data_IF_513124173380
#
_entry.id   IF_513124173380
#
_cell.length_a   1.000
_cell.length_b   1.000
_cell.length_c   1.000
_cell.angle_alpha   90.00
_cell.angle_beta   90.00
_cell.angle_gamma   90.00
#
_symmetry.space_group_name_H-M   'P 1'
#
loop_
_entity.id
_entity.type
_entity.pdbx_description
1 polymer ?
#
# COMPACT_ATOMS: atom_id res chain seq x y z
N UNK A 1 21.82 -17.46 -7.00
CA UNK A 1 20.02 -18.30 -6.76
C UNK A 1 20.16 -17.74 -5.03
N UNK A 2 18.91 -16.89 -5.33
CA UNK A 2 18.62 -16.32 -3.50
C UNK A 2 18.18 -17.70 -3.13
N UNK A 3 18.89 -17.39 -1.75
CA UNK A 3 18.26 -17.77 -0.49
C UNK A 3 17.23 -17.82 0.28
N UNK A 4 16.83 -19.35 1.07
CA UNK A 4 15.04 -18.86 1.70
C UNK A 4 15.34 -17.92 2.69
N UNK A 5 16.56 -17.68 3.12
CA UNK A 5 16.57 -16.70 4.08
C UNK A 5 16.11 -15.54 3.19
N UNK A 6 16.41 -14.90 2.45
CA UNK A 6 17.00 -13.76 1.78
C UNK A 6 15.28 -13.35 1.05
N UNK A 7 14.24 -14.11 1.00
CA UNK A 7 13.28 -14.24 0.40
C UNK A 7 12.16 -13.18 1.71
N UNK A 8 11.52 -12.18 1.01
CA UNK A 8 10.69 -11.17 1.78
C UNK A 8 9.37 -11.91 2.07
N UNK A 9 8.95 -12.49 0.61
CA UNK A 9 7.57 -13.00 1.04
C UNK A 9 7.61 -14.59 1.26
N UNK A 10 7.87 -14.69 2.78
CA UNK A 10 8.17 -15.92 3.24
C UNK A 10 6.78 -17.11 3.09
N UNK A 11 5.17 -16.91 3.11
CA UNK A 11 4.27 -17.27 3.32
C UNK A 11 3.53 -17.33 1.57
N UNK A 12 4.41 -16.89 0.73
CA UNK A 12 3.82 -17.12 -0.43
C UNK A 12 3.13 -17.55 -1.14
N UNK A 13 3.27 -18.96 -0.83
CA UNK A 13 3.01 -20.34 -1.34
C UNK A 13 1.48 -20.57 -0.63
N UNK A 14 1.35 -19.87 1.15
CA UNK A 14 0.11 -20.03 1.67
C UNK A 14 0.44 -21.58 2.44
N UNK A 15 1.96 -22.01 2.76
CA UNK A 15 1.75 -23.32 3.74
C UNK A 15 1.81 -22.79 4.81
N UNK A 16 1.69 -21.48 5.25
CA UNK A 16 1.54 -20.98 7.33
C UNK A 16 0.14 -20.18 7.10
N UNK A 17 -0.55 -20.10 8.03
CA UNK A 17 -1.52 -19.40 8.95
C UNK A 17 -0.85 -17.83 8.26
N UNK A 18 -2.14 -17.05 7.51
CA UNK A 18 -1.79 -15.99 6.74
C UNK A 18 -2.37 -15.02 7.84
N UNK A 19 -3.08 -15.20 9.24
CA UNK A 19 -3.50 -14.21 10.43
C UNK A 19 -2.18 -13.84 10.94
N UNK A 20 -2.81 -12.91 11.96
CA UNK A 20 -1.89 -11.69 12.67
C UNK A 20 -0.66 -13.00 13.40
N UNK A 21 -1.31 -13.56 14.00
CA UNK A 21 -0.44 -14.25 15.13
C UNK A 21 0.81 -15.20 14.47
N UNK A 22 0.57 -15.91 12.70
CA UNK A 22 1.87 -16.34 12.24
C UNK A 22 2.30 -15.47 11.63
N UNK A 23 1.84 -14.28 11.16
CA UNK A 23 2.43 -13.07 10.32
C UNK A 23 3.29 -12.36 11.78
N UNK A 24 2.83 -12.03 12.82
CA UNK A 24 4.28 -11.93 13.73
C UNK A 24 5.43 -13.27 14.18
N UNK A 25 5.31 -14.38 13.97
CA UNK A 25 5.97 -15.16 14.28
C UNK A 25 6.90 -15.28 12.99
N UNK A 26 6.73 -14.45 11.49
CA UNK A 26 7.10 -14.53 10.44
C UNK A 26 7.78 -12.73 10.35
N UNK A 27 7.93 -11.96 11.80
CA UNK A 27 8.67 -10.86 11.50
C UNK A 27 7.81 -9.86 11.06
N UNK A 28 6.67 -10.21 11.03
CA UNK A 28 5.81 -8.68 10.70
C UNK A 28 4.63 -8.17 12.04
N UNK A 29 5.31 -6.83 11.58
CA UNK A 29 4.72 -5.90 12.55
C UNK A 29 5.62 -6.00 13.80
N UNK A 30 7.28 -6.75 13.58
CA UNK A 30 8.26 -6.50 14.65
C UNK A 30 8.73 -4.83 14.52
N UNK A 31 8.55 -4.20 15.88
CA UNK A 31 9.17 -3.19 15.74
C UNK A 31 8.80 -1.94 14.82
N UNK A 32 7.82 -2.09 14.62
CA UNK A 32 7.07 -1.40 13.50
C UNK A 32 6.93 0.14 14.29
N UNK A 33 6.31 0.45 15.59
CA UNK A 33 6.25 1.67 16.12
C UNK A 33 8.30 1.94 16.28
N UNK A 34 8.95 1.59 16.30
CA UNK A 34 10.36 2.09 16.44
C UNK A 34 10.99 2.44 15.14
N UNK A 35 10.13 2.19 13.83
CA UNK A 35 10.42 2.36 12.61
C UNK A 35 9.92 3.71 12.26
N UNK A 36 8.53 4.06 12.45
CA UNK A 36 8.04 5.15 12.46
C UNK A 36 8.82 6.33 13.11
N UNK A 37 9.24 5.79 14.43
CA UNK A 37 10.28 6.73 15.03
C UNK A 37 11.61 7.48 15.07
N UNK A 38 12.04 6.72 13.62
CA UNK A 38 12.62 7.52 12.75
C UNK A 38 12.78 8.15 12.18
N UNK A 39 10.85 8.72 11.95
CA UNK A 39 11.00 9.97 11.16
C UNK A 39 10.78 9.71 9.41
N UNK A 40 9.74 10.25 9.23
CA UNK A 40 9.05 10.13 7.79
C UNK A 40 10.10 10.31 6.70
N UNK A 41 11.19 11.50 6.66
CA UNK A 41 12.29 11.67 5.32
C UNK A 41 13.06 10.96 5.94
N UNK A 42 13.61 10.31 7.10
CA UNK A 42 14.98 9.26 7.67
C UNK A 42 13.89 7.58 6.54
N UNK A 43 13.00 7.56 6.73
CA UNK A 43 11.83 6.62 5.84
C UNK A 43 12.40 6.49 4.23
N UNK A 44 11.89 7.97 3.57
CA UNK A 44 12.02 8.34 2.59
C UNK A 44 13.95 7.92 1.91
N UNK A 45 14.25 8.49 2.97
CA UNK A 45 16.22 8.44 2.38
C UNK A 45 15.96 6.83 2.09
N UNK A 46 16.05 6.07 3.47
CA UNK A 46 16.44 4.86 3.25
C UNK A 46 15.74 4.06 2.13
N UNK A 47 14.32 4.14 1.45
CA UNK A 47 13.51 3.79 0.41
C UNK A 47 14.72 4.26 -0.91
N UNK A 48 15.15 5.71 -0.70
CA UNK A 48 15.57 5.58 -1.90
C UNK A 48 16.98 5.22 -2.06
N UNK A 49 17.76 4.91 -0.83
CA UNK A 49 19.11 4.60 -0.84
C UNK A 49 18.80 3.06 -1.07
N UNK A 50 18.00 2.19 -1.08
CA UNK A 50 17.62 0.80 -1.24
C UNK A 50 17.67 0.68 -2.90
N UNK A 51 17.60 1.93 -3.54
CA UNK A 51 17.34 1.58 -4.84
C UNK A 51 15.90 0.25 -5.67
N UNK A 52 15.06 0.46 -4.59
CA UNK A 52 13.76 -0.03 -5.30
C UNK A 52 12.88 0.41 -6.02
N UNK A 53 12.41 0.25 -7.24
CA UNK A 53 11.78 0.79 -8.03
C UNK A 53 10.27 0.04 -8.05
N UNK A 54 9.57 0.48 -8.44
CA UNK A 54 7.88 0.16 -8.80
C UNK A 54 8.06 -0.89 -9.02
N UNK A 55 7.42 -2.07 -8.67
CA UNK A 55 6.94 -3.41 -9.09
C UNK A 55 5.36 -3.40 -9.91
N UNK A 56 4.71 -2.24 -10.44
CA UNK A 56 3.81 -2.10 -10.99
C UNK A 56 4.08 -1.83 -12.71
N UNK A 57 5.05 -2.22 -12.84
CA UNK A 57 5.51 -2.01 -14.69
C UNK A 57 6.37 -0.73 -15.05
N UNK A 58 5.86 0.74 -14.66
CA UNK A 58 6.66 1.64 -14.65
C UNK A 58 8.07 1.34 -14.05
N UNK A 59 8.58 0.66 -13.36
CA UNK A 59 9.95 0.64 -13.02
C UNK A 59 10.81 2.02 -12.04
N UNK A 60 9.25 2.99 -11.90
CA UNK A 60 9.86 4.44 -10.99
C UNK A 60 10.27 4.37 -10.31
N UNK A 61 11.85 4.51 -9.59
CA UNK A 61 11.91 4.28 -8.20
C UNK A 61 10.86 5.00 -7.21
N UNK A 62 10.87 4.24 -6.87
CA UNK A 62 10.08 4.09 -4.87
C UNK A 62 10.17 4.99 -3.96
N UNK A 63 11.30 5.36 -3.64
CA UNK A 63 11.82 5.97 -2.60
C UNK A 63 11.62 7.86 -3.51
N UNK A 64 12.18 7.75 -4.65
CA UNK A 64 11.66 9.14 -5.37
C UNK A 64 10.28 9.64 -5.56
N UNK A 65 9.63 8.62 -6.14
CA UNK A 65 7.92 8.71 -5.83
C UNK A 65 7.59 9.63 -4.94
N UNK A 66 7.70 8.59 -3.54
CA UNK A 66 7.62 9.25 -2.26
C UNK A 66 7.76 10.22 -2.00
N UNK A 67 8.79 11.43 -2.41
CA UNK A 67 9.27 12.37 -1.98
C UNK A 67 8.93 13.17 -3.16
N UNK A 68 7.97 13.47 -3.62
CA UNK A 68 6.87 13.94 -4.23
C UNK A 68 6.10 14.34 -3.47
N UNK A 69 5.65 13.68 -2.04
CA UNK A 69 4.42 14.00 -1.95
C UNK A 69 4.56 15.66 -0.83
N UNK A 70 3.36 16.09 -0.62
CA UNK A 70 4.04 17.43 0.21
C UNK A 70 4.08 17.08 1.26
N UNK A 71 5.15 18.26 2.00
CA UNK A 71 5.52 17.49 3.35
C UNK A 71 4.50 18.36 4.12
N UNK A 72 3.91 19.71 3.86
CA UNK A 72 3.11 20.31 4.73
C UNK A 72 1.88 20.19 3.81
N UNK A 73 0.52 20.27 4.55
CA UNK A 73 -0.47 20.54 3.45
C UNK A 73 -0.77 22.00 3.75
N UNK A 74 -0.60 22.55 2.27
CA UNK A 74 -0.73 23.70 1.82
C UNK A 74 -2.28 24.39 2.29
N UNK A 75 -3.37 23.30 2.40
CA UNK A 75 -4.55 24.34 2.50
C UNK A 75 -5.35 23.13 3.78
N UNK A 76 -4.55 22.12 4.78
CA UNK A 76 -5.36 21.30 5.48
C UNK A 76 -6.01 20.18 4.65
N UNK A 77 -5.88 20.01 3.37
CA UNK A 77 -6.01 19.02 2.90
C UNK A 77 -5.22 17.84 3.47
N UNK A 78 -6.01 16.27 3.69
CA UNK A 78 -4.56 14.84 3.81
C UNK A 78 -4.19 14.74 2.86
N UNK A 79 -3.14 14.18 2.82
CA UNK A 79 -2.30 13.20 1.78
C UNK A 79 -3.16 11.65 2.25
N UNK A 80 -3.03 11.23 0.49
CA UNK A 80 -3.66 9.68 0.77
C UNK A 80 -2.55 9.19 -0.03
N UNK A 81 -2.10 7.63 0.53
CA UNK A 81 -1.69 6.48 -0.20
C UNK A 81 -2.98 5.50 -0.73
N UNK A 82 -2.78 4.93 -2.21
CA UNK A 82 -3.56 4.31 -2.81
C UNK A 82 -2.65 2.94 -3.54
N UNK A 83 -2.70 1.93 -2.78
CA UNK A 83 -2.05 0.50 -3.08
C UNK A 83 -3.11 -0.09 -4.41
N UNK A 84 -2.48 -0.10 -5.33
CA UNK A 84 -3.08 -0.74 -6.79
C UNK A 84 -2.77 -2.25 -6.01
N UNK A 85 -3.57 -2.83 -6.33
CA UNK A 85 -3.90 -4.04 -6.73
C UNK A 85 -5.40 -4.47 -7.42
N UNK A 86 -4.88 -4.39 -8.10
CA UNK A 86 -6.10 -4.64 -9.68
C UNK A 86 -5.25 -5.40 -10.46
N UNK A 87 -4.28 -5.96 -10.38
CA UNK A 87 -3.59 -6.55 -11.27
C UNK A 87 -4.17 -7.44 -12.37
N UNK A 88 -4.63 -6.71 -13.60
CA UNK A 88 -5.38 -7.12 -14.57
C UNK A 88 -4.18 -7.56 -15.94
N UNK A 89 -2.58 -7.42 -15.40
CA UNK A 89 -2.06 -7.79 -16.98
C UNK A 89 -2.16 -9.43 -17.04
N UNK A 90 -2.20 -9.51 -18.05
CA UNK A 90 -2.14 -11.06 -18.28
C UNK A 90 -0.94 -11.48 -17.98
N UNK A 91 -1.22 -12.88 -17.20
CA UNK A 91 -0.05 -13.54 -16.85
C UNK A 91 0.67 -13.10 -15.07
N UNK A 92 0.06 -11.84 -14.86
CA UNK A 92 0.61 -11.38 -13.45
C UNK A 92 -0.24 -12.59 -12.71
N UNK A 93 0.48 -12.60 -11.29
CA UNK A 93 -0.29 -13.58 -10.36
C UNK A 93 0.33 -13.07 -9.31
N UNK A 94 1.44 -12.13 -8.83
CA UNK A 94 2.30 -11.83 -7.52
C UNK A 94 1.47 -11.20 -6.30
N UNK A 95 0.63 -9.75 -6.88
CA UNK A 95 0.07 -9.42 -6.13
C UNK A 95 -1.33 -10.36 -5.61
N UNK A 96 -1.73 -11.15 -6.28
CA UNK A 96 -3.13 -12.14 -5.79
C UNK A 96 -2.26 -12.62 -4.70
N UNK A 97 -0.91 -13.30 -4.55
CA UNK A 97 -0.39 -14.20 -3.76
C UNK A 97 -0.16 -13.71 -2.52
N UNK A 98 0.66 -12.48 -2.24
CA UNK A 98 0.38 -11.33 -1.06
C UNK A 98 -0.69 -11.00 -0.42
N UNK A 99 -2.01 -10.88 -1.21
CA UNK A 99 -3.55 -10.46 -0.72
C UNK A 99 -3.93 -11.50 -0.13
N UNK A 100 -3.86 -12.85 -0.50
CA UNK A 100 -4.14 -14.07 0.41
C UNK A 100 -3.08 -15.14 0.93
N UNK A 101 -1.88 -14.79 1.02
CA UNK A 101 -0.79 -15.13 2.11
C UNK A 101 -0.30 -14.52 2.94
N UNK A 102 0.35 -13.56 2.42
CA UNK A 102 0.52 -12.45 3.58
C UNK A 102 0.14 -11.09 3.34
N UNK A 103 -1.03 -11.06 3.69
CA UNK A 103 -1.77 -9.51 3.79
C UNK A 103 -1.36 -8.51 4.87
N UNK A 104 -0.60 -9.02 5.91
CA UNK A 104 -0.37 -8.43 7.04
C UNK A 104 0.96 -7.57 6.84
N UNK A 105 2.01 -8.38 5.77
CA UNK A 105 3.00 -7.39 5.05
C UNK A 105 2.56 -6.47 4.49
N UNK A 106 1.31 -6.49 3.77
CA UNK A 106 0.97 -5.14 2.90
C UNK A 106 0.17 -4.40 3.58
N UNK A 107 -0.28 -4.64 4.47
CA UNK A 107 -1.15 -4.02 5.82
C UNK A 107 0.02 -2.91 6.72
N UNK A 108 1.16 -3.62 6.99
CA UNK A 108 2.53 -3.01 7.60
C UNK A 108 3.23 -1.64 6.63
N UNK A 109 3.11 -1.99 5.60
CA UNK A 109 4.10 -1.83 4.64
C UNK A 109 2.92 -0.20 4.15
N UNK A 110 1.95 -0.44 4.00
CA UNK A 110 0.70 0.87 4.21
C UNK A 110 1.22 1.61 5.44
N UNK A 111 1.02 1.18 6.52
CA UNK A 111 0.92 2.33 7.73
C UNK A 111 2.57 2.82 7.49
N UNK A 112 3.57 2.35 7.20
CA UNK A 112 5.08 2.78 7.07
C UNK A 112 5.24 4.04 5.82
N UNK A 113 4.71 2.84 4.56
CA UNK A 113 4.92 4.23 3.56
C UNK A 113 3.58 5.09 3.63
N UNK A 114 2.49 4.86 4.81
CA UNK A 114 1.80 6.03 4.56
C UNK A 114 2.24 6.96 5.70
N UNK A 115 2.88 6.38 6.62
CA UNK A 115 3.99 7.49 7.70
C UNK A 115 4.42 8.50 6.70
N UNK A 116 5.74 7.56 5.94
CA UNK A 116 7.00 8.18 5.24
C UNK A 116 6.60 9.31 4.28
N UNK A 117 5.11 9.14 3.23
CA UNK A 117 4.49 10.27 3.14
C UNK A 117 3.66 10.95 3.85
N UNK A 118 3.36 10.89 5.01
CA UNK A 118 2.41 11.82 5.62
C UNK A 118 0.96 11.73 5.10
N UNK A 119 0.40 10.33 4.77
CA UNK A 119 -0.65 9.71 4.67
C UNK A 119 -1.59 9.76 5.53
N UNK A 120 -2.93 10.68 5.70
CA UNK A 120 -3.78 9.82 6.64
C UNK A 120 -4.30 8.83 6.46
N UNK A 121 -4.54 8.14 5.21
CA UNK A 121 -5.47 7.10 5.44
C UNK A 121 -4.31 6.02 3.67
N UNK A 122 -4.64 4.76 4.31
CA UNK A 122 -4.19 3.95 2.51
C UNK A 122 -5.66 3.31 1.80
N UNK A 123 -6.04 3.37 0.68
CA UNK A 123 -6.96 2.71 -0.12
C UNK A 123 -6.17 2.01 -1.29
N UNK A 124 -6.81 0.72 -0.61
CA UNK A 124 -6.12 -1.00 -0.95
C UNK A 124 -7.28 -1.02 -2.21
N UNK A 125 -7.40 -0.42 -3.59
CA UNK A 125 -8.14 -0.80 -4.55
C UNK A 125 -7.84 -2.47 -5.16
N UNK A 126 -8.49 -2.88 -4.67
CA UNK A 126 -8.53 -4.39 -5.17
C UNK A 126 -9.55 -5.03 -6.62
N UNK A 127 -9.05 -5.79 -6.92
CA UNK A 127 -9.52 -6.19 -8.67
C UNK A 127 -10.81 -6.66 -8.20
N UNK A 128 -12.11 -6.61 -8.99
CA UNK A 128 -13.17 -6.99 -8.96
C UNK A 128 -13.05 -8.78 -8.42
N UNK A 129 -12.54 -9.06 -9.15
CA UNK A 129 -12.32 -11.06 -9.36
C UNK A 129 -11.77 -11.64 -8.43
N UNK A 130 -10.94 -10.60 -7.40
CA UNK A 130 -10.54 -11.06 -6.59
C UNK A 130 -11.37 -11.17 -4.99
N UNK A 131 -12.19 -12.37 -4.93
CA UNK A 131 -13.10 -12.06 -4.30
C UNK A 131 -12.68 -12.73 -2.66
N UNK A 132 -11.76 -13.53 -3.01
CA UNK A 132 -11.10 -14.55 -1.67
C UNK A 132 -10.24 -13.54 -1.32
N UNK A 133 -9.16 -13.19 -1.70
CA UNK A 133 -8.42 -12.32 -1.92
C UNK A 133 -8.85 -10.80 -0.70
N UNK A 134 -9.57 -10.49 -1.27
CA UNK A 134 -10.41 -9.30 -0.74
C UNK A 134 -10.94 -9.49 0.81
N UNK A 135 -11.75 -10.96 0.64
CA UNK A 135 -12.16 -11.51 1.94
C UNK A 135 -10.74 -11.73 2.95
N UNK A 136 -9.95 -11.93 2.32
CA UNK A 136 -8.44 -12.69 3.37
C UNK A 136 -7.88 -11.02 3.95
N UNK A 137 -7.58 -10.18 3.02
CA UNK A 137 -7.31 -8.84 3.24
C UNK A 137 -8.13 -7.78 4.32
N UNK A 138 -9.68 -7.71 4.15
CA UNK A 138 -10.31 -7.13 5.25
C UNK A 138 -10.60 -7.40 5.87
N UNK A 139 -10.08 -9.49 6.16
CA UNK A 139 -10.57 -9.87 7.80
C UNK A 139 -8.96 -9.74 8.25
N UNK A 140 -7.69 -9.33 7.74
CA UNK A 140 -6.55 -8.90 8.19
C UNK A 140 -6.16 -7.23 8.34
N UNK A 141 -6.81 -6.50 7.37
CA UNK A 141 -7.18 -5.18 8.22
C UNK A 141 -7.59 -5.18 9.74
N UNK A 142 -9.30 -5.67 10.02
CA UNK A 142 -9.86 -5.86 10.82
C UNK A 142 -8.97 -6.88 12.09
N UNK A 143 -8.01 -7.60 11.60
CA UNK A 143 -7.17 -8.02 12.47
C UNK A 143 -6.11 -7.04 13.58
N UNK A 144 -6.06 -5.97 12.40
CA UNK A 144 -4.64 -4.92 12.69
C UNK A 144 -5.51 -3.56 13.36
N UNK A 145 -6.73 -3.81 13.21
CA UNK A 145 -7.34 -2.71 13.72
C UNK A 145 -8.12 -3.08 15.39
N UNK A 146 -8.31 -4.43 15.46
CA UNK A 146 -8.71 -5.25 16.98
C UNK A 146 -7.27 -5.07 17.65
N UNK A 147 -5.95 -5.44 17.24
CA UNK A 147 -4.68 -5.22 17.40
C UNK A 147 -4.25 -4.29 17.98
N UNK A 148 -4.89 -2.50 17.38
CA UNK A 148 -4.41 -1.36 17.50
C UNK A 148 -3.01 -1.11 16.82
N UNK A 149 -2.82 -1.99 15.83
CA UNK A 149 -1.43 -1.47 14.85
C UNK A 149 -1.75 -0.61 13.94
N UNK A 150 -3.10 -0.14 13.55
CA UNK A 150 -3.78 0.72 12.83
C UNK A 150 -5.14 1.23 13.41
N UNK A 151 -5.49 2.52 12.28
CA UNK A 151 -6.37 3.50 13.25
C UNK A 151 -5.99 4.72 13.97
N UNK A 152 -7.07 4.82 15.11
CA UNK A 152 -6.13 5.73 16.18
C UNK A 152 -4.60 5.58 16.65
N UNK A 153 -4.08 6.23 16.60
CA UNK A 153 -2.57 6.28 17.51
C UNK A 153 -1.94 4.78 17.15
N UNK A 154 -1.86 4.09 15.54
CA UNK A 154 -0.80 3.49 15.06
C UNK A 154 -0.02 2.78 15.82
N UNK A 155 0.23 1.45 16.24
CA UNK A 155 1.01 0.95 16.81
C UNK A 155 1.71 1.49 18.03
N UNK A 156 0.58 2.51 18.46
CA UNK A 156 0.89 2.89 19.80
C UNK A 156 1.79 4.65 19.53
N UNK A 157 2.32 4.79 18.14
CA UNK A 157 3.05 5.69 17.99
C UNK A 157 2.91 7.14 17.96
N UNK A 158 1.34 7.47 17.94
CA UNK A 158 1.27 8.88 18.34
C UNK A 158 0.58 8.89 16.74
N UNK A 159 0.59 8.56 15.77
CA UNK A 159 -0.04 8.70 14.45
C UNK A 159 -1.29 8.09 13.97
N UNK A 160 -2.02 8.88 13.70
CA UNK A 160 -3.52 8.01 13.01
C UNK A 160 -3.35 8.05 11.61
N UNK A 161 -3.68 6.57 11.27
CA UNK A 161 -3.70 5.67 10.05
C UNK A 161 -4.87 4.87 9.29
N UNK A 162 -5.44 5.15 8.77
CA UNK A 162 -6.73 4.01 7.96
C UNK A 162 -6.05 3.57 7.17
N UNK A 163 -6.67 2.34 6.70
CA UNK A 163 -6.87 1.75 6.23
C UNK A 163 -8.22 1.22 5.12
N UNK A 164 -8.57 1.32 4.23
CA UNK A 164 -10.02 1.12 3.79
C UNK A 164 -9.51 0.43 2.03
N UNK A 165 -10.44 -0.74 2.53
CA UNK A 165 -10.54 -1.74 0.85
C UNK A 165 -11.39 -1.23 -0.12
N UNK A 166 -11.28 -0.83 -1.19
CA UNK A 166 -12.60 -0.75 -2.16
C UNK A 166 -12.06 -1.58 -3.45
N UNK A 167 -13.19 -2.06 -4.13
CA UNK A 167 -13.07 -3.50 -4.78
C UNK A 167 -13.77 -2.74 -6.05
N UNK A 168 -12.86 -2.70 -7.21
CA UNK A 168 -13.62 -2.89 -8.45
C UNK A 168 -14.18 -3.61 -9.11
N UNK A 169 -14.60 -3.71 -10.72
CA UNK A 169 -15.35 -4.58 -11.03
C UNK A 169 -15.04 -4.83 -13.02
N UNK A 170 -13.79 -5.45 -12.71
CA UNK A 170 -13.14 -6.10 -13.68
C UNK A 170 -12.77 -5.05 -15.26
N UNK A 171 -12.55 -3.85 -14.95
CA UNK A 171 -11.79 -2.95 -15.63
C UNK A 171 -10.38 -2.66 -15.59
N UNK A 172 -9.60 -3.80 -16.57
CA UNK A 172 -8.48 -3.31 -16.83
C UNK A 172 -7.68 -2.22 -16.85
N UNK A 173 -8.35 -1.03 -17.32
CA UNK A 173 -7.78 0.50 -17.61
C UNK A 173 -7.87 1.10 -15.78
N UNK A 174 -8.69 0.78 -15.14
CA UNK A 174 -8.60 0.83 -13.31
C UNK A 174 -7.10 0.42 -12.77
N UNK A 175 -6.22 -0.28 -13.60
CA UNK A 175 -5.37 -0.31 -13.15
C UNK A 175 -4.20 0.72 -13.62
N UNK A 176 -4.73 1.55 -14.23
CA UNK A 176 -3.76 3.06 -14.42
C UNK A 176 -4.04 3.78 -13.29
N UNK A 177 -2.74 4.45 -12.68
CA UNK A 177 -3.03 5.30 -11.74
C UNK A 177 -3.97 6.44 -11.61
N UNK A 178 -3.94 6.91 -13.08
CA UNK A 178 -5.34 8.11 -12.68
C UNK A 178 -6.52 7.39 -13.02
N UNK A 179 -6.95 6.77 -13.72
CA UNK A 179 -8.38 5.71 -14.01
C UNK A 179 -8.32 4.94 -12.71
N UNK A 180 -7.45 4.43 -12.04
CA UNK A 180 -7.56 4.45 -10.36
C UNK A 180 -8.25 5.28 -9.38
N UNK A 181 -7.91 6.07 -9.47
CA UNK A 181 -8.13 7.48 -8.59
C UNK A 181 -9.36 8.17 -9.15
N UNK A 182 -9.91 8.38 -10.17
CA UNK A 182 -11.40 7.85 -11.17
C UNK A 182 -12.74 7.08 -10.41
N UNK A 183 -11.97 6.26 -10.32
CA UNK A 183 -12.68 4.93 -10.05
C UNK A 183 -13.11 4.68 -8.54
N UNK A 184 -12.09 4.91 -7.66
CA UNK A 184 -12.34 4.98 -6.50
C UNK A 184 -13.31 6.59 -5.74
N UNK A 185 -13.24 7.43 -6.88
CA UNK A 185 -13.89 8.81 -6.67
C UNK A 185 -15.88 8.45 -6.78
N UNK A 186 -15.46 6.95 -7.61
CA UNK A 186 -16.79 6.94 -7.76
C UNK A 186 -17.56 7.12 -9.37
N UNK A 187 -16.63 7.87 -10.08
CA UNK A 187 -16.61 7.87 -11.53
C UNK A 187 -16.40 6.74 -12.39
N UNK A 188 -16.86 7.23 -13.75
CA UNK A 188 -15.97 5.69 -14.90
C UNK A 188 -14.07 6.07 -14.42
N UNK A 189 -13.43 4.81 -15.05
CA UNK A 189 -12.22 4.61 -14.95
C UNK A 189 -11.75 4.93 -16.07
N UNK A 190 -12.05 5.95 -16.45
CA UNK A 190 -11.51 6.55 -18.14
C UNK A 190 -10.00 7.70 -17.11
N UNK A 191 -8.52 7.79 -17.67
CA UNK A 191 -7.52 8.19 -16.83
C UNK A 191 -7.57 9.70 -17.33
N UNK A 192 -6.85 10.41 -16.40
CA UNK A 192 -6.78 11.90 -15.75
C UNK A 192 -5.72 12.21 -17.38
N UNK A 193 -5.64 13.10 -17.94
CA UNK A 193 -4.92 13.79 -18.63
C UNK A 193 -3.96 14.82 -17.65
N UNK A 194 -2.32 14.37 -17.73
CA UNK A 194 -1.03 15.04 -16.92
C UNK A 194 -0.85 15.94 -17.55
N UNK A 195 -0.65 17.45 -16.99
CA UNK A 195 -1.11 17.89 -15.77
C UNK A 195 -2.04 17.80 -15.07
N UNK A 196 -2.57 17.93 -13.88
CA UNK A 196 -2.06 17.84 -12.64
C UNK A 196 -1.63 16.40 -12.42
N UNK A 197 -0.65 16.21 -11.49
CA UNK A 197 -0.04 14.76 -11.39
C UNK A 197 -0.70 14.49 -9.87
N UNK A 198 -0.79 13.58 -9.67
CA UNK A 198 -1.56 12.66 -8.85
C UNK A 198 -0.96 13.16 -7.16
N UNK A 199 0.39 13.27 -7.15
CA UNK A 199 1.05 14.27 -5.91
C UNK A 199 0.98 15.46 -5.70
N UNK A 200 0.26 16.42 -6.54
CA UNK A 200 -0.45 17.45 -6.39
C UNK A 200 -1.94 17.61 -6.40
N UNK A 201 -2.45 16.40 -7.19
CA UNK A 201 -4.14 16.40 -6.97
C UNK A 201 -4.59 15.18 -7.43
N UNK A 202 -4.74 14.27 -6.46
CA UNK A 202 -5.35 13.28 -6.98
C UNK A 202 -6.91 12.59 -6.27
N UNK A 203 -6.94 11.62 -5.51
CA UNK A 203 -7.77 11.02 -4.80
C UNK A 203 -8.74 11.94 -4.03
N UNK A 204 -10.09 12.78 -4.63
CA UNK A 204 -10.84 13.85 -3.90
C UNK A 204 -10.19 15.28 -4.26
N UNK A 205 -9.26 15.24 -5.31
CA UNK A 205 -8.03 16.40 -4.91
C UNK A 205 -7.10 16.74 -3.84
N UNK A 206 -7.05 15.54 -3.10
CA UNK A 206 -5.83 15.69 -2.56
C UNK A 206 -4.66 15.10 -2.95
N UNK A 207 -3.65 15.52 -2.28
CA UNK A 207 -2.22 14.60 -2.74
C UNK A 207 -2.43 13.62 -2.28
N UNK A 208 -2.11 12.32 -3.48
CA UNK A 208 -2.31 11.21 -3.81
C UNK A 208 -0.97 10.32 -4.38
N UNK A 209 -0.36 9.51 -3.93
CA UNK A 209 0.51 8.67 -4.29
C UNK A 209 0.08 7.00 -4.56
N UNK A 210 0.10 6.82 -5.97
CA UNK A 210 -0.57 5.21 -5.95
C UNK A 210 1.17 4.68 -6.20
N UNK A 211 1.15 3.11 -5.37
CA UNK A 211 1.95 1.97 -5.25
C UNK A 211 1.34 1.17 -5.53
N UNK A 212 2.26 -0.13 -6.20
CA UNK A 212 1.54 -1.41 -6.28
C UNK A 212 1.93 -1.77 -5.11
N UNK A 213 0.89 -3.50 -4.91
CA UNK A 213 1.16 -4.26 -3.87
C UNK A 213 2.32 -4.42 -2.99
N UNK A 214 3.35 -4.96 -4.20
CA UNK A 214 4.91 -5.76 -4.11
C UNK A 214 5.56 -4.45 -3.63
N UNK A 215 5.65 -2.94 -4.12
CA UNK A 215 5.97 -2.27 -3.62
C UNK A 215 5.96 -1.34 -2.59
N UNK A 216 4.31 -1.74 -2.11
CA UNK A 216 4.41 -1.17 -0.41
C UNK A 216 4.81 -2.54 0.44
N UNK A 217 4.72 -3.99 -0.11
CA UNK A 217 4.73 -4.85 0.93
C UNK A 217 6.80 -5.74 1.07
N UNK A 218 7.52 -4.58 0.44
CA UNK A 218 8.44 -5.30 0.29
C UNK A 218 9.73 -4.02 1.08
#
# INVERSE_FOLDING_TARGET
>A
MLADKDRIFTNVYGFQDWGLKAAQARGDWDGTKALLERGPDAIVEEMKASGLRGRGGAGFPTGLKWSFMPKESRDGRPSFLVINADESEPGSCKDREILRHDPHKLVEGALVAGFAMRARAAYVYVRGEYIREAEVLQAAIHQAYEAGLIGTNACGSGYDFDVFMHRGAGAYICGEETAMIESLEGKKGQPRLKPPFPAGAGLYGCPTTVNNVESIAV
#
